data_IF_989326917164
#
_entry.id   IF_989326917164
#
_cell.length_a   1.000
_cell.length_b   1.000
_cell.length_c   1.000
_cell.angle_alpha   90.00
_cell.angle_beta   90.00
_cell.angle_gamma   90.00
#
_symmetry.space_group_name_H-M   'P 1'
#
loop_
_entity.id
_entity.type
_entity.pdbx_description
1 polymer ?
#
# COMPACT_ATOMS: atom_id res chain seq x y z
N UNK A 1 -8.52 4.94 9.96
CA UNK A 1 -7.73 4.21 9.27
C UNK A 1 -6.77 5.39 8.39
N UNK A 2 -5.94 5.18 8.12
CA UNK A 2 -4.88 6.43 8.22
C UNK A 2 -4.83 6.76 6.77
N UNK A 3 -4.05 7.27 6.02
CA UNK A 3 -4.29 7.89 4.80
C UNK A 3 -3.89 6.72 3.77
N UNK A 4 -3.96 6.09 3.34
CA UNK A 4 -3.79 5.06 1.57
C UNK A 4 -4.35 4.77 0.94
N UNK A 5 -4.00 4.31 -0.46
CA UNK A 5 -4.64 3.59 -1.46
C UNK A 5 -4.64 2.18 -1.56
N UNK A 6 -5.44 1.92 -2.17
CA UNK A 6 -6.17 0.52 -2.06
C UNK A 6 -5.34 0.04 -3.75
N UNK A 7 -4.62 -1.29 -3.69
CA UNK A 7 -4.38 -1.61 -4.90
C UNK A 7 -4.75 -3.07 -4.57
N UNK A 8 -4.96 -3.65 -6.00
CA UNK A 8 -5.31 -5.04 -6.19
C UNK A 8 -4.49 -5.57 -7.52
N UNK A 9 -4.00 -6.85 -7.32
CA UNK A 9 -3.21 -7.39 -8.58
C UNK A 9 -4.05 -8.11 -9.34
N UNK A 10 -4.11 -8.38 -10.30
CA UNK A 10 -4.81 -9.28 -10.82
C UNK A 10 -3.38 -10.05 -12.33
N UNK A 11 -3.32 -11.08 -12.03
CA UNK A 11 -2.31 -11.76 -12.76
C UNK A 11 -3.81 -13.08 -13.55
N UNK A 12 -3.51 -12.60 -15.03
CA UNK A 12 -3.87 -13.80 -15.53
C UNK A 12 -5.08 -14.39 -15.30
N UNK A 13 -6.17 -13.00 -14.94
CA UNK A 13 -7.63 -13.28 -13.99
C UNK A 13 -8.01 -13.76 -12.50
N UNK A 14 -6.64 -13.85 -12.51
CA UNK A 14 -6.72 -14.39 -10.44
C UNK A 14 -5.90 -12.92 -9.82
N UNK A 15 -7.09 -12.66 -8.75
CA UNK A 15 -5.99 -12.04 -7.69
C UNK A 15 -5.29 -12.48 -7.03
N UNK A 16 -4.04 -11.50 -7.42
CA UNK A 16 -2.95 -12.23 -6.44
C UNK A 16 -2.14 -11.56 -5.36
N UNK A 17 -2.67 -10.71 -5.18
CA UNK A 17 -2.83 -9.35 -3.92
C UNK A 17 -3.44 -8.49 -3.80
N UNK A 18 -3.78 -8.18 -2.35
CA UNK A 18 -4.23 -6.77 -2.18
C UNK A 18 -3.68 -6.36 -1.24
N UNK A 19 -3.89 -4.99 -1.26
CA UNK A 19 -2.56 -4.58 -0.61
C UNK A 19 -2.63 -3.31 -0.04
N UNK A 20 -2.58 -2.20 0.34
CA UNK A 20 -2.35 -1.24 1.16
C UNK A 20 -1.27 0.19 0.50
N UNK A 21 -1.21 0.98 -0.01
CA UNK A 21 0.30 2.14 -0.38
C UNK A 21 -0.25 3.17 0.66
N UNK A 22 0.54 2.82 2.43
CA UNK A 22 0.37 4.04 3.23
C UNK A 22 0.81 4.84 2.70
N UNK A 23 0.66 6.54 3.11
CA UNK A 23 1.34 7.43 3.42
C UNK A 23 2.78 8.00 4.30
N UNK A 24 4.02 8.07 3.34
CA UNK A 24 4.93 8.30 4.40
C UNK A 24 4.48 9.41 5.78
N UNK A 25 5.13 9.73 6.96
CA UNK A 25 5.28 10.42 8.01
C UNK A 25 3.70 10.79 8.36
N UNK A 26 2.84 10.47 7.98
CA UNK A 26 1.21 10.48 8.35
C UNK A 26 1.10 10.38 10.45
N UNK A 27 0.66 10.97 11.05
CA UNK A 27 0.62 10.77 12.57
C UNK A 27 0.02 10.20 12.57
N UNK A 28 -1.22 9.31 11.63
CA UNK A 28 -2.69 8.24 12.09
C UNK A 28 -1.81 7.05 11.58
N UNK A 29 -0.55 7.23 11.09
CA UNK A 29 0.08 5.49 10.82
C UNK A 29 0.33 4.82 12.38
N UNK A 30 1.30 5.77 13.33
CA UNK A 30 1.56 5.08 14.55
C UNK A 30 0.20 4.51 15.41
N UNK A 31 -1.42 5.19 14.85
CA UNK A 31 -2.33 4.52 15.62
C UNK A 31 -3.40 3.70 14.95
N UNK A 32 -2.78 3.71 13.50
CA UNK A 32 -3.62 2.95 12.60
C UNK A 32 -3.20 1.31 12.91
N UNK A 33 -4.16 0.16 13.67
CA UNK A 33 -4.22 -1.18 13.85
C UNK A 33 -3.77 -2.12 12.90
N UNK A 34 -4.05 -1.64 11.84
CA UNK A 34 -3.44 -2.79 10.66
C UNK A 34 -2.25 -2.51 10.13
N UNK A 35 -2.08 -0.54 10.29
CA UNK A 35 -0.53 -0.86 9.68
C UNK A 35 0.63 -1.05 11.02
N UNK A 36 -0.25 -0.55 12.26
CA UNK A 36 0.79 -1.55 13.39
C UNK A 36 1.00 -3.24 13.25
N UNK A 37 0.34 -3.79 12.88
CA UNK A 37 0.68 -5.31 12.39
C UNK A 37 1.10 -5.82 11.61
N UNK A 38 1.96 -4.79 10.73
CA UNK A 38 2.51 -5.25 9.17
C UNK A 38 3.62 -5.92 9.98
N UNK A 39 4.13 -5.24 11.18
CA UNK A 39 6.00 -5.20 11.61
C UNK A 39 6.37 -4.29 10.76
N UNK A 40 7.85 -3.86 11.13
CA UNK A 40 8.40 -2.90 10.61
C UNK A 40 9.23 -3.41 9.14
N UNK A 41 9.14 -4.37 8.78
CA UNK A 41 9.32 -4.92 7.37
C UNK A 41 8.44 -4.75 6.66
N UNK A 42 6.99 -5.18 6.83
CA UNK A 42 5.95 -4.77 6.00
C UNK A 42 5.39 -3.40 6.06
N UNK A 43 5.66 -2.74 7.40
CA UNK A 43 5.56 -1.20 7.61
C UNK A 43 6.47 -0.55 6.06
N UNK A 44 7.24 -0.81 6.12
CA UNK A 44 8.46 -0.45 5.16
C UNK A 44 8.16 -0.98 3.71
N UNK A 45 7.94 -1.85 3.77
CA UNK A 45 7.46 -2.26 1.94
C UNK A 45 5.96 -1.37 1.36
N UNK A 46 5.02 -1.34 2.56
CA UNK A 46 3.77 -0.77 2.27
C UNK A 46 3.91 0.82 2.20
N UNK A 47 4.61 1.49 2.40
CA UNK A 47 4.20 2.71 2.52
C UNK A 47 5.76 3.69 1.42
N UNK A 48 5.00 4.36 0.46
CA UNK A 48 5.53 5.56 -0.08
C UNK A 48 5.40 6.83 0.08
N UNK A 49 7.04 7.50 0.04
CA UNK A 49 6.91 8.38 0.02
C UNK A 49 6.51 9.36 -1.45
N UNK A 50 5.33 10.41 -1.00
CA UNK A 50 4.99 11.31 -1.88
C UNK A 50 5.56 12.85 -2.08
N UNK A 51 6.19 12.90 -3.11
CA UNK A 51 7.14 14.21 -2.83
C UNK A 51 6.18 15.05 -4.38
N UNK A 52 6.30 16.40 -4.18
CA UNK A 52 6.10 17.66 -5.29
C UNK A 52 6.79 16.66 -6.85
N UNK A 53 6.05 16.88 -7.52
CA UNK A 53 6.42 16.49 -8.87
C UNK A 53 6.62 17.35 -9.43
N UNK A 54 7.85 17.39 -10.09
CA UNK A 54 8.96 18.20 -10.69
C UNK A 54 7.97 18.56 -11.82
N UNK A 55 7.94 19.87 -12.31
CA UNK A 55 6.97 20.50 -13.43
C UNK A 55 5.46 20.62 -13.24
N UNK A 56 5.01 20.23 -11.92
CA UNK A 56 3.56 20.24 -11.21
C UNK A 56 2.85 21.37 -11.99
N UNK A 57 1.81 22.07 -12.15
CA UNK A 57 0.88 22.92 -12.43
C UNK A 57 0.28 23.40 -11.17
N UNK A 58 -0.50 22.17 -10.54
CA UNK A 58 -1.45 22.61 -9.57
C UNK A 58 -0.64 22.15 -7.89
N UNK A 59 0.29 21.82 -8.05
CA UNK A 59 0.86 20.97 -6.95
C UNK A 59 1.00 20.05 -6.37
N UNK A 60 0.79 18.71 -7.62
CA UNK A 60 0.52 17.37 -7.61
C UNK A 60 1.76 16.55 -6.77
N UNK A 61 1.66 15.93 -6.75
CA UNK A 61 2.53 14.84 -5.67
C UNK A 61 3.01 13.69 -6.60
N UNK A 62 4.22 13.12 -6.39
CA UNK A 62 4.48 11.94 -7.18
C UNK A 62 4.85 10.63 -5.96
N UNK A 63 4.75 9.82 -6.23
CA UNK A 63 5.26 8.15 -4.95
C UNK A 63 6.14 7.11 -6.01
N UNK A 64 6.72 6.40 -6.04
CA UNK A 64 7.20 5.24 -6.08
C UNK A 64 6.96 4.08 -5.60
N UNK A 65 5.78 3.37 -6.07
CA UNK A 65 5.52 1.95 -5.18
C UNK A 65 5.95 0.94 -5.51
N UNK A 66 6.77 0.09 -5.42
CA UNK A 66 7.02 -1.37 -6.55
C UNK A 66 5.98 -2.01 -5.43
N UNK A 67 5.36 -3.20 -6.14
CA UNK A 67 4.89 -4.40 -5.68
C UNK A 67 5.91 -5.71 -6.33
N UNK A 68 6.63 -6.49 -5.47
CA UNK A 68 6.91 -7.48 -5.34
C UNK A 68 6.13 -8.94 -5.19
N UNK A 69 5.03 -9.14 -5.96
CA UNK A 69 4.69 -10.81 -5.54
C UNK A 69 5.28 -11.77 -4.70
N UNK A 70 5.26 -12.16 -3.95
CA UNK A 70 5.66 -13.42 -3.10
C UNK A 70 6.76 -12.93 -2.01
N UNK A 71 6.96 -11.38 -2.33
CA UNK A 71 7.81 -10.45 -0.57
C UNK A 71 6.48 -9.85 -0.46
N UNK A 72 6.06 -8.87 -1.23
CA UNK A 72 5.12 -7.88 -0.74
C UNK A 72 4.17 -9.12 0.75
N UNK A 73 3.35 -8.63 1.15
CA UNK A 73 2.34 -9.04 2.10
C UNK A 73 1.54 -9.76 1.58
N UNK A 74 1.11 -10.99 1.55
CA UNK A 74 0.08 -11.56 0.61
C UNK A 74 -1.38 -11.30 1.57
N UNK A 75 -2.67 -11.33 0.33
CA UNK A 75 -3.58 -11.27 1.32
C UNK A 75 -3.67 -13.06 1.96
N UNK A 76 -4.31 -12.69 3.38
CA UNK A 76 -4.76 -13.91 4.45
C UNK A 76 -5.62 -15.27 3.40
N UNK A 77 -5.12 -16.44 3.47
CA UNK A 77 -5.62 -17.40 3.08
C UNK A 77 -7.70 -16.92 2.95
N UNK A 78 -7.95 -16.49 3.92
CA UNK A 78 -9.23 -16.12 4.34
C UNK A 78 -10.10 -15.31 3.34
N UNK A 79 -8.93 -14.22 3.11
CA UNK A 79 -9.16 -12.81 2.06
C UNK A 79 -9.76 -12.96 0.44
N UNK A 80 -8.47 -14.24 0.12
CA UNK A 80 -8.74 -14.98 -1.02
C UNK A 80 -10.25 -15.18 -1.87
N UNK A 81 -11.70 -15.27 -1.10
CA UNK A 81 -12.63 -15.38 -1.23
C UNK A 81 -14.02 -14.34 -1.05
N UNK A 82 -13.22 -13.14 -0.81
CA UNK A 82 -14.05 -12.18 -0.91
C UNK A 82 -14.24 -11.05 -2.01
N UNK A 83 -15.51 -11.39 -3.09
CA UNK A 83 -15.72 -10.45 -3.69
C UNK A 83 -15.49 -9.39 -3.32
N UNK A 84 -15.10 -7.85 -4.00
CA UNK A 84 -14.79 -6.54 -3.80
C UNK A 84 -16.43 -6.03 -3.89
#
# INVERSE_FOLDING_TARGET
RTTHVHFAINQNGRLVLTTHCFVAGKEQNARDGLYRSLGAEGQKLCTAEFKPLDGSVAGELAAHFEIVTGVTPEDQPSDRRRPF
#
